data_IF_605620216743
#
_entry.id   IF_605620216743
#
_cell.length_a   1.000
_cell.length_b   1.000
_cell.length_c   1.000
_cell.angle_alpha   90.00
_cell.angle_beta   90.00
_cell.angle_gamma   90.00
#
_symmetry.space_group_name_H-M   'P 1'
#
loop_
_entity.id
_entity.type
_entity.pdbx_description
1 polymer ?
#
# COMPACT_ATOMS: atom_id res chain seq x y z
N UNK A 1 53.14 54.15 37.61
CA UNK A 1 53.70 52.98 36.75
C UNK A 1 53.57 53.34 35.56
N UNK A 2 54.04 54.54 34.99
CA UNK A 2 55.74 53.63 33.67
C UNK A 2 55.47 52.11 33.77
N UNK A 3 55.53 51.65 32.46
CA UNK A 3 56.14 52.74 31.27
C UNK A 3 55.88 51.48 29.85
N UNK A 4 56.15 52.43 28.53
CA UNK A 4 55.97 51.64 27.42
C UNK A 4 56.90 50.87 26.57
N UNK A 5 57.06 50.16 25.66
CA UNK A 5 58.12 49.93 24.81
C UNK A 5 57.20 48.96 23.47
N UNK A 6 56.64 49.19 22.23
CA UNK A 6 57.48 49.46 21.23
C UNK A 6 58.54 48.39 21.10
N UNK A 7 59.09 48.37 19.03
CA UNK A 7 59.54 47.50 18.40
C UNK A 7 58.85 46.48 17.67
N UNK A 8 59.37 46.41 16.57
CA UNK A 8 58.72 47.01 15.16
C UNK A 8 59.70 45.51 14.17
N UNK A 9 58.84 45.87 13.11
CA UNK A 9 59.23 45.82 11.90
C UNK A 9 59.13 44.17 11.53
N UNK A 10 59.09 43.53 10.13
CA UNK A 10 60.08 43.69 9.16
C UNK A 10 58.93 42.52 8.23
N UNK A 11 57.88 42.87 7.28
CA UNK A 11 58.14 42.77 5.92
C UNK A 11 58.78 41.89 4.73
N UNK A 12 58.61 41.83 3.36
CA UNK A 12 58.76 40.88 2.78
C UNK A 12 57.76 39.58 2.51
N UNK A 13 57.35 39.79 1.36
CA UNK A 13 57.55 39.63 -0.12
C UNK A 13 57.34 37.75 -0.78
N UNK A 14 56.47 38.24 -1.67
CA UNK A 14 56.49 36.93 -2.95
C UNK A 14 55.39 35.97 -2.53
N UNK A 15 54.51 35.71 -3.27
CA UNK A 15 54.08 34.80 -4.43
C UNK A 15 54.41 33.65 -5.23
N UNK A 16 53.40 33.42 -5.73
CA UNK A 16 53.33 32.24 -6.37
C UNK A 16 52.73 30.83 -6.03
N UNK A 17 51.34 30.41 -6.63
CA UNK A 17 50.87 29.36 -7.66
C UNK A 17 51.59 27.93 -7.39
N UNK A 18 50.72 27.02 -6.97
CA UNK A 18 50.48 25.38 -7.54
C UNK A 18 50.94 24.79 -7.15
N UNK A 19 50.12 23.75 -6.36
CA UNK A 19 50.33 22.49 -6.76
C UNK A 19 49.39 21.56 -5.92
N UNK A 20 49.22 20.19 -6.83
CA UNK A 20 47.95 19.14 -6.48
C UNK A 20 48.00 18.42 -5.35
N UNK A 21 46.65 17.80 -5.44
CA UNK A 21 46.29 16.57 -4.80
C UNK A 21 47.24 16.17 -3.60
N UNK A 22 45.90 15.65 -2.17
CA UNK A 22 46.52 14.83 -1.64
C UNK A 22 44.73 14.45 -1.20
N UNK A 23 44.74 12.95 -0.88
CA UNK A 23 43.55 12.01 -0.26
C UNK A 23 44.08 12.24 1.37
N UNK A 24 42.81 11.94 2.23
CA UNK A 24 42.66 12.18 3.77
C UNK A 24 41.62 12.04 4.60
N UNK A 25 40.75 10.86 4.24
CA UNK A 25 40.02 10.86 5.38
C UNK A 25 39.10 11.20 5.72
N UNK A 26 38.08 10.89 6.46
CA UNK A 26 36.99 11.03 7.35
C UNK A 26 36.18 9.85 7.88
N UNK A 27 36.91 9.57 9.12
CA UNK A 27 36.84 8.36 9.84
C UNK A 27 35.19 8.54 10.35
N UNK A 28 34.83 6.75 9.98
CA UNK A 28 34.06 6.25 11.34
C UNK A 28 32.58 6.99 11.83
N UNK A 29 31.58 6.61 11.99
CA UNK A 29 30.88 5.63 13.15
C UNK A 29 29.84 4.86 12.01
N UNK A 30 30.37 3.50 13.04
CA UNK A 30 29.42 2.07 12.63
C UNK A 30 27.93 2.61 13.06
N UNK A 31 27.34 1.79 12.21
CA UNK A 31 25.80 1.81 12.66
C UNK A 31 25.11 -0.08 12.35
N UNK A 32 26.10 -0.93 13.15
CA UNK A 32 25.42 -1.84 12.98
C UNK A 32 24.43 -2.31 12.83
N UNK A 33 23.93 -2.73 11.57
CA UNK A 33 22.38 -2.97 11.32
C UNK A 33 22.59 -4.47 11.71
N UNK A 34 21.62 -4.91 13.15
CA UNK A 34 21.66 -6.55 13.20
C UNK A 34 20.65 -7.00 12.31
N UNK A 35 21.19 -7.86 11.59
CA UNK A 35 20.12 -9.19 10.43
C UNK A 35 20.04 -9.66 10.92
N UNK A 36 18.58 -9.50 11.36
CA UNK A 36 17.64 -10.55 11.46
C UNK A 36 17.29 -11.61 10.40
N UNK A 37 18.09 -12.93 10.39
CA UNK A 37 17.33 -14.11 9.40
C UNK A 37 16.55 -14.74 9.99
N UNK A 38 15.70 -15.03 8.86
CA UNK A 38 14.27 -15.77 9.11
C UNK A 38 14.46 -16.72 8.10
N UNK A 39 15.09 -18.02 8.58
CA UNK A 39 14.70 -19.30 7.57
C UNK A 39 13.46 -19.40 7.17
N UNK A 40 12.84 -18.84 5.98
CA UNK A 40 12.03 -20.35 5.29
C UNK A 40 11.95 -21.13 5.01
N UNK A 41 10.94 -22.09 5.50
CA UNK A 41 11.06 -23.38 5.63
C UNK A 41 9.90 -23.62 4.49
N UNK A 42 9.98 -23.95 3.12
CA UNK A 42 8.92 -24.79 2.37
C UNK A 42 8.42 -25.89 2.84
N UNK A 43 7.54 -25.93 2.85
CA UNK A 43 6.38 -26.98 2.94
C UNK A 43 5.34 -26.82 1.52
N UNK A 44 6.01 -27.90 0.38
CA UNK A 44 4.98 -27.67 -0.85
C UNK A 44 3.93 -28.70 -0.33
N UNK A 45 2.34 -28.27 -0.41
CA UNK A 45 1.41 -29.10 -0.14
C UNK A 45 0.41 -28.70 -1.20
N UNK A 46 0.41 -29.62 -2.02
CA UNK A 46 -0.81 -29.52 -3.47
C UNK A 46 -2.33 -29.67 -3.19
N UNK A 47 -3.29 -28.92 -3.22
CA UNK A 47 -4.31 -28.70 -3.17
C UNK A 47 -4.97 -28.10 -4.89
N UNK A 48 -5.85 -28.88 -5.49
CA UNK A 48 -6.50 -28.55 -6.59
C UNK A 48 -7.92 -27.29 -6.53
N UNK A 49 -7.70 -26.87 -7.64
CA UNK A 49 -9.27 -26.17 -8.13
C UNK A 49 -10.52 -26.05 -7.17
N UNK A 50 -10.64 -24.92 -6.65
CA UNK A 50 -12.28 -24.36 -7.32
C UNK A 50 -12.46 -22.69 -7.74
N UNK A 51 -13.28 -22.68 -8.48
CA UNK A 51 -13.50 -21.13 -9.37
C UNK A 51 -14.16 -19.92 -8.81
N UNK A 52 -13.58 -18.96 -8.70
CA UNK A 52 -13.79 -17.78 -7.99
C UNK A 52 -13.91 -16.77 -8.84
N UNK A 53 -15.30 -16.57 -9.71
CA UNK A 53 -15.43 -15.41 -10.65
C UNK A 53 -15.23 -14.06 -10.20
N UNK A 54 -13.78 -13.26 -11.15
CA UNK A 54 -13.54 -11.64 -10.54
C UNK A 54 -14.31 -11.18 -11.18
N UNK A 55 -15.70 -10.63 -10.41
CA UNK A 55 -16.64 -9.88 -10.77
C UNK A 55 -16.29 -8.62 -11.04
N UNK A 56 -16.64 -7.90 -12.20
CA UNK A 56 -15.93 -6.95 -12.56
C UNK A 56 -17.34 -5.84 -12.74
N UNK A 57 -17.33 -5.18 -11.94
CA UNK A 57 -18.21 -3.81 -11.57
C UNK A 57 -17.22 -2.56 -11.72
N UNK A 58 -17.50 -1.78 -12.86
CA UNK A 58 -17.02 -0.81 -13.44
C UNK A 58 -18.60 0.35 -13.12
N UNK A 59 -18.37 -0.10 -11.54
CA UNK A 59 -19.40 1.10 -11.18
C UNK A 59 -18.86 2.49 -10.63
N UNK A 60 -19.53 3.35 -11.53
CA UNK A 60 -19.38 5.13 -10.67
C UNK A 60 -19.29 4.97 -9.33
N UNK A 61 -18.51 5.49 -8.62
CA UNK A 61 -18.80 5.22 -7.42
C UNK A 61 -19.06 6.27 -6.93
N UNK A 62 -20.57 6.52 -6.35
CA UNK A 62 -21.79 7.72 -5.73
C UNK A 62 -20.97 8.35 -4.85
N UNK A 63 -21.32 9.55 -4.51
CA UNK A 63 -21.31 10.56 -3.37
C UNK A 63 -20.51 10.42 -2.44
N UNK A 64 -19.75 10.99 -1.60
CA UNK A 64 -19.79 10.05 0.14
C UNK A 64 -21.17 10.33 0.58
N UNK A 65 -21.10 9.28 1.04
CA UNK A 65 -22.71 9.56 1.88
C UNK A 65 -22.08 9.82 3.14
N UNK A 66 -22.79 10.63 3.70
CA UNK A 66 -22.46 11.62 5.02
C UNK A 66 -22.46 10.12 6.44
N UNK A 67 -21.14 10.33 6.89
CA UNK A 67 -20.33 9.74 7.91
C UNK A 67 -21.22 9.50 8.78
N UNK A 68 -21.71 10.88 9.37
CA UNK A 68 -22.23 10.86 11.17
C UNK A 68 -23.65 10.21 11.09
N UNK A 69 -24.55 9.60 10.29
CA UNK A 69 -25.52 8.86 10.43
C UNK A 69 -25.24 7.27 10.83
N UNK A 70 -24.27 6.94 10.07
CA UNK A 70 -23.90 5.40 9.98
C UNK A 70 -23.38 5.15 11.45
N UNK A 71 -22.14 6.15 11.61
CA UNK A 71 -21.33 6.06 13.14
C UNK A 71 -22.31 5.73 14.69
N UNK A 72 -23.43 6.18 14.51
CA UNK A 72 -24.28 6.51 15.64
C UNK A 72 -24.99 4.78 15.88
N UNK A 73 -25.80 4.06 14.74
CA UNK A 73 -26.13 3.04 14.31
C UNK A 73 -25.40 1.77 14.57
N UNK A 74 -24.27 2.11 14.28
CA UNK A 74 -23.03 0.36 14.76
C UNK A 74 -22.37 0.75 15.86
N UNK A 75 -22.10 1.70 16.63
CA UNK A 75 -22.20 2.03 18.01
C UNK A 75 -22.94 1.06 18.99
N UNK A 76 -24.29 1.34 18.73
CA UNK A 76 -25.42 0.89 18.95
C UNK A 76 -25.57 -0.87 19.20
N UNK A 77 -24.79 -1.49 18.07
CA UNK A 77 -25.34 -2.96 17.85
C UNK A 77 -24.29 -3.72 18.38
N UNK A 78 -23.36 -3.23 18.91
CA UNK A 78 -22.10 -3.63 19.24
C UNK A 78 -21.98 -3.87 20.65
N UNK A 79 -22.77 -3.40 21.86
CA UNK A 79 -22.71 -2.64 22.65
C UNK A 79 -23.52 -4.07 23.73
N UNK A 80 -24.36 -4.73 23.14
CA UNK A 80 -25.29 -5.31 23.60
C UNK A 80 -24.94 -7.56 23.54
N UNK A 81 -23.40 -7.14 22.51
CA UNK A 81 -23.20 -8.79 22.82
C UNK A 81 -21.91 -8.71 23.26
N UNK A 82 -21.57 -7.66 23.92
CA UNK A 82 -20.17 -7.95 24.95
C UNK A 82 -20.21 -7.18 26.21
N UNK A 83 -21.33 -7.51 27.02
CA UNK A 83 -21.30 -6.78 28.30
C UNK A 83 -19.74 -7.35 29.29
N UNK A 84 -18.89 -6.99 29.58
CA UNK A 84 -18.10 -7.83 30.50
C UNK A 84 -18.80 -8.28 31.87
N UNK A 85 -18.31 -9.50 32.03
CA UNK A 85 -19.13 -10.30 33.45
C UNK A 85 -18.38 -9.11 34.65
N UNK A 86 -17.44 -8.83 34.59
CA UNK A 86 -16.55 -8.14 35.58
C UNK A 86 -16.12 -6.58 35.21
N UNK A 87 -16.97 -5.70 36.22
CA UNK A 87 -16.81 -4.55 35.99
C UNK A 87 -15.75 -3.68 37.36
N UNK A 88 -14.59 -2.88 36.97
CA UNK A 88 -13.93 -2.28 37.78
C UNK A 88 -14.96 -0.96 38.34
N UNK A 89 -14.40 -1.44 40.01
CA UNK A 89 -15.42 -0.21 40.81
C UNK A 89 -14.29 0.93 41.11
N UNK A 90 -13.54 0.70 40.58
CA UNK A 90 -12.19 1.79 40.88
C UNK A 90 -11.46 2.35 39.41
N UNK A 91 -11.61 3.33 39.49
CA UNK A 91 -10.47 4.37 38.25
C UNK A 91 -9.37 3.84 37.81
N UNK A 92 -8.00 3.38 39.44
CA UNK A 92 -7.17 3.80 39.24
C UNK A 92 -6.61 2.29 38.82
N UNK A 93 -7.38 0.99 39.26
CA UNK A 93 -7.17 -0.31 38.83
C UNK A 93 -7.40 -0.46 37.10
N UNK A 94 -8.60 -0.34 37.00
CA UNK A 94 -9.27 -0.21 35.53
C UNK A 94 -8.50 0.73 34.58
N UNK A 95 -7.60 1.32 35.16
CA UNK A 95 -6.81 2.11 34.49
C UNK A 95 -4.98 1.61 33.98
N UNK A 96 -4.92 0.87 35.45
CA UNK A 96 -3.91 0.25 35.51
C UNK A 96 -3.74 -1.05 34.30
N UNK A 97 -4.96 -1.90 34.66
CA UNK A 97 -5.27 -2.50 34.22
C UNK A 97 -5.16 -2.26 32.01
N UNK A 98 -5.94 -1.57 31.80
CA UNK A 98 -6.10 -0.84 30.43
C UNK A 98 -4.86 -0.54 29.97
N UNK A 99 -3.48 -0.03 30.84
CA UNK A 99 -2.77 0.03 30.04
C UNK A 99 -1.27 -1.21 30.24
N UNK A 100 -1.69 -1.85 31.10
CA UNK A 100 -1.08 -2.80 31.39
C UNK A 100 -1.74 -3.79 30.53
N UNK A 101 -2.40 -5.29 30.76
CA UNK A 101 -2.55 -6.29 29.86
C UNK A 101 -3.74 -6.11 28.95
N UNK A 102 -4.57 -5.09 29.12
CA UNK A 102 -5.91 -4.80 28.27
C UNK A 102 -5.13 -3.93 26.71
N UNK A 103 -3.70 -3.10 27.19
CA UNK A 103 -2.77 -2.97 25.90
C UNK A 103 -1.97 -4.12 25.33
N UNK A 104 -1.71 -5.05 26.33
CA UNK A 104 -0.82 -6.16 25.48
C UNK A 104 -1.50 -7.01 24.68
N UNK A 105 -3.02 -7.50 24.91
CA UNK A 105 -3.58 -7.82 24.36
C UNK A 105 -4.26 -7.52 23.05
N UNK A 106 -3.93 -6.05 22.93
CA UNK A 106 -4.52 -5.09 21.50
C UNK A 106 -2.71 -5.29 20.63
N UNK A 107 -1.95 -5.09 21.14
CA UNK A 107 -0.77 -5.18 20.55
C UNK A 107 -0.35 -6.27 19.73
N UNK A 108 -0.66 -7.38 20.87
CA UNK A 108 -0.48 -8.70 20.46
C UNK A 108 -1.37 -9.03 19.04
N UNK A 109 -2.61 -8.75 18.95
CA UNK A 109 -3.85 -8.97 17.90
C UNK A 109 -3.29 -7.89 16.73
N UNK A 110 -2.60 -7.27 16.86
CA UNK A 110 -2.22 -5.85 15.69
C UNK A 110 -1.18 -6.50 14.91
N UNK A 111 -0.12 -7.08 16.17
CA UNK A 111 1.21 -7.35 15.69
C UNK A 111 0.93 -8.90 14.50
N UNK A 112 0.61 -9.87 15.20
CA UNK A 112 -0.58 -11.15 14.29
C UNK A 112 -1.16 -10.64 12.94
N UNK A 113 -2.18 -9.62 12.85
CA UNK A 113 -2.68 -9.17 11.95
C UNK A 113 -1.69 -8.76 10.50
N UNK A 114 -0.51 -7.96 11.20
CA UNK A 114 0.06 -7.42 10.15
C UNK A 114 0.88 -8.63 9.45
N UNK A 115 1.57 -9.60 10.35
CA UNK A 115 2.29 -11.06 9.74
C UNK A 115 0.86 -11.51 8.92
N UNK A 116 -0.28 -11.83 9.29
CA UNK A 116 -1.18 -12.44 8.35
C UNK A 116 -1.12 -11.51 7.16
N UNK A 117 -1.69 -9.93 7.30
CA UNK A 117 -1.65 -9.40 6.29
C UNK A 117 -0.11 -9.73 4.90
N UNK A 118 0.93 -9.04 5.68
CA UNK A 118 2.53 -9.32 4.99
C UNK A 118 2.47 -10.46 4.10
N UNK A 119 1.91 -11.89 4.61
CA UNK A 119 1.97 -12.58 4.11
C UNK A 119 1.12 -13.25 2.90
N UNK A 120 -0.08 -13.04 3.49
CA UNK A 120 -1.03 -12.77 1.90
C UNK A 120 -0.82 -11.71 0.67
N UNK A 121 -0.58 -10.52 1.06
CA UNK A 121 -0.04 -9.54 0.25
C UNK A 121 1.36 -9.73 -0.43
N UNK A 122 1.83 -10.65 -0.13
CA UNK A 122 3.16 -11.28 -0.98
C UNK A 122 2.81 -11.88 -1.46
N UNK A 123 1.47 -13.12 -1.21
CA UNK A 123 1.68 -14.08 -2.33
C UNK A 123 0.46 -13.42 -3.38
N UNK A 124 -0.57 -12.49 -2.89
CA UNK A 124 -1.70 -11.96 -3.81
C UNK A 124 -0.96 -10.88 -4.74
N UNK A 125 0.79 -10.37 -4.55
CA UNK A 125 1.21 -9.90 -5.59
C UNK A 125 1.76 -10.36 -6.59
N UNK A 126 2.19 -11.92 -6.60
CA UNK A 126 2.66 -12.85 -7.95
C UNK A 126 1.30 -13.02 -8.45
N UNK A 127 0.03 -13.18 -7.52
CA UNK A 127 -0.81 -13.51 -8.49
C UNK A 127 -1.11 -12.42 -9.58
N UNK A 128 -1.15 -11.16 -8.48
CA UNK A 128 -1.15 -9.82 -9.43
C UNK A 128 -0.54 -9.74 -10.42
N UNK A 129 0.80 -10.28 -10.05
CA UNK A 129 1.89 -10.12 -11.75
C UNK A 129 1.52 -10.98 -12.59
N UNK A 130 0.92 -12.20 -12.18
CA UNK A 130 0.96 -13.27 -13.39
C UNK A 130 -0.26 -12.59 -14.11
N UNK A 131 -1.36 -12.28 -13.72
CA UNK A 131 -3.03 -11.28 -13.68
C UNK A 131 -2.60 -10.24 -15.11
N UNK A 132 -1.56 -9.12 -14.55
CA UNK A 132 -0.64 -8.32 -15.22
C UNK A 132 0.03 -8.76 -16.74
N UNK A 133 0.59 -10.21 -16.70
CA UNK A 133 1.22 -10.87 -17.52
C UNK A 133 0.26 -11.31 -18.12
N UNK A 134 -0.90 -11.83 -18.19
CA UNK A 134 -2.33 -13.00 -19.10
C UNK A 134 -2.95 -11.49 -19.80
N UNK A 135 -2.59 -10.37 -18.90
CA UNK A 135 -3.54 -9.24 -19.55
C UNK A 135 -3.07 -8.43 -20.85
N UNK A 136 -1.67 -8.26 -20.55
CA UNK A 136 -0.94 -8.11 -21.57
C UNK A 136 -0.37 -8.46 -22.64
N UNK A 137 -0.50 -9.65 -22.46
CA UNK A 137 -0.18 -11.10 -23.90
C UNK A 137 -1.52 -10.84 -24.08
N UNK A 138 -2.37 -10.71 -23.82
CA UNK A 138 -4.05 -11.03 -25.04
C UNK A 138 -4.51 -9.20 -24.78
N UNK A 139 -4.70 -8.77 -26.15
CA UNK A 139 -5.94 -7.98 -25.98
C UNK A 139 -6.91 -8.23 -25.80
N UNK A 140 -7.81 -7.48 -25.34
CA UNK A 140 -8.82 -7.56 -24.09
C UNK A 140 -9.81 -5.94 -24.08
N UNK A 141 -8.98 -4.99 -24.69
CA UNK A 141 -9.60 -3.89 -24.88
C UNK A 141 -9.66 -3.45 -23.17
N UNK A 142 -8.70 -3.39 -22.46
CA UNK A 142 -9.07 -3.43 -21.11
C UNK A 142 -7.76 -2.76 -20.45
N UNK A 143 -6.79 -2.05 -21.45
CA UNK A 143 -5.41 -2.09 -20.76
C UNK A 143 -5.22 -0.79 -19.81
N UNK A 144 -5.95 0.55 -20.36
CA UNK A 144 -6.04 1.71 -19.92
C UNK A 144 -7.46 2.03 -21.04
N UNK A 145 -7.80 3.53 -20.13
CA UNK A 145 -9.03 4.12 -20.53
C UNK A 145 -8.79 4.50 -21.96
N UNK A 146 -6.97 5.01 -22.40
CA UNK A 146 -7.15 5.47 -23.85
C UNK A 146 -6.58 4.68 -24.60
N UNK A 147 -6.30 3.25 -23.69
CA UNK A 147 -6.49 2.10 -24.84
C UNK A 147 -7.00 0.50 -24.79
N UNK A 148 -8.42 1.53 -25.48
CA UNK A 148 -9.84 0.95 -25.73
C UNK A 148 -9.48 -0.10 -26.70
N UNK A 149 -10.69 -0.81 -27.51
CA UNK A 149 -10.94 -1.66 -28.17
C UNK A 149 -10.23 -0.59 -29.81
N UNK A 150 -10.87 0.50 -29.98
CA UNK A 150 -10.08 1.57 -30.59
C UNK A 150 -9.33 1.96 -30.92
N UNK A 151 -8.34 1.48 -30.15
CA UNK A 151 -6.95 1.88 -30.11
C UNK A 151 -5.74 1.12 -31.02
N UNK A 152 -6.31 0.08 -31.10
CA UNK A 152 -5.68 -0.73 -31.83
C UNK A 152 -6.40 -0.63 -33.54
N UNK A 153 -7.18 -0.03 -33.65
CA UNK A 153 -7.52 0.12 -35.20
C UNK A 153 -6.71 1.41 -35.91
N UNK A 154 -6.40 2.61 -34.90
CA UNK A 154 -5.69 3.44 -34.85
C UNK A 154 -4.04 2.83 -35.24
N UNK A 155 -3.64 1.76 -34.66
CA UNK A 155 -2.48 1.82 -34.74
C UNK A 155 -2.01 0.35 -36.40
N UNK A 156 -3.30 0.39 -36.85
CA UNK A 156 -3.34 -0.51 -38.59
C UNK A 156 -1.69 0.12 -39.36
N UNK A 157 -1.51 0.90 -39.18
CA UNK A 157 0.07 1.20 -39.60
C UNK A 157 0.85 1.27 -39.08
N UNK A 158 1.36 0.83 -37.59
CA UNK A 158 2.22 1.19 -37.07
C UNK A 158 3.41 -0.09 -37.61
N UNK A 159 4.39 0.80 -37.29
CA UNK A 159 5.99 0.00 -37.74
C UNK A 159 5.73 -1.10 -36.42
N UNK A 160 6.77 -1.83 -36.67
CA UNK A 160 7.39 -2.31 -35.25
C UNK A 160 8.33 -1.32 -34.51
N UNK A 161 8.94 -0.36 -34.91
CA UNK A 161 9.44 1.23 -34.57
C UNK A 161 8.18 2.31 -33.64
N UNK A 162 7.38 2.38 -34.43
CA UNK A 162 6.26 2.82 -33.71
C UNK A 162 5.53 2.14 -32.53
N UNK A 163 5.51 0.71 -32.77
CA UNK A 163 5.15 -0.02 -31.39
C UNK A 163 5.85 -0.19 -30.14
N UNK A 164 7.29 -0.37 -30.79
CA UNK A 164 8.57 -0.53 -29.69
C UNK A 164 8.51 0.98 -29.03
N UNK A 165 8.35 2.47 -29.55
CA UNK A 165 7.92 3.52 -28.76
C UNK A 165 7.32 3.82 -28.57
N UNK A 166 6.18 3.37 -28.40
CA UNK A 166 4.36 3.26 -27.82
C UNK A 166 4.92 2.45 -26.52
N UNK A 167 5.26 0.98 -26.73
CA UNK A 167 5.65 0.65 -25.58
C UNK A 167 5.94 0.89 -24.37
N UNK A 168 7.10 1.20 -24.69
CA UNK A 168 8.49 2.08 -23.73
C UNK A 168 7.97 3.19 -23.07
N UNK A 169 6.99 4.15 -23.71
CA UNK A 169 6.73 5.42 -23.29
C UNK A 169 5.24 4.98 -23.12
N UNK A 170 4.07 5.11 -23.35
CA UNK A 170 2.87 4.94 -23.01
C UNK A 170 2.54 3.27 -22.15
N UNK A 171 2.82 2.74 -22.79
CA UNK A 171 2.84 1.11 -22.62
C UNK A 171 2.95 0.87 -20.90
N UNK A 172 4.56 1.07 -20.87
CA UNK A 172 4.78 0.82 -19.33
C UNK A 172 4.45 2.14 -18.11
N UNK A 173 4.18 2.91 -18.55
CA UNK A 173 3.17 4.07 -18.14
C UNK A 173 1.79 3.29 -17.26
N UNK A 174 1.12 2.70 -18.48
CA UNK A 174 -0.40 1.65 -17.94
C UNK A 174 -0.05 1.26 -16.98
N UNK A 175 1.31 -0.40 -17.62
CA UNK A 175 1.95 -0.98 -16.24
C UNK A 175 1.91 -0.30 -14.97
N UNK A 176 2.50 0.38 -15.00
CA UNK A 176 2.86 1.26 -13.88
C UNK A 176 1.82 1.79 -12.76
N UNK A 177 0.84 2.75 -13.84
CA UNK A 177 -0.33 2.82 -13.50
C UNK A 177 -1.23 1.66 -12.81
N UNK A 178 -1.18 0.68 -13.16
CA UNK A 178 -2.44 -0.41 -12.87
C UNK A 178 -1.19 -0.91 -11.41
N UNK A 179 -0.62 -1.21 -11.38
CA UNK A 179 0.66 -1.83 -10.39
C UNK A 179 0.27 -0.21 -8.79
N UNK A 180 0.49 1.48 -9.44
CA UNK A 180 0.36 1.72 -8.11
C UNK A 180 -1.32 1.93 -8.05
N UNK A 181 -1.98 1.73 -8.81
CA UNK A 181 -3.36 1.39 -7.86
C UNK A 181 -3.65 -0.11 -7.31
N UNK A 182 -3.09 -1.07 -7.22
CA UNK A 182 -3.09 -2.04 -6.50
C UNK A 182 -2.62 -1.96 -5.38
N UNK A 183 -1.42 -1.08 -5.02
CA UNK A 183 -0.68 -1.05 -4.46
C UNK A 183 -0.65 0.07 -3.23
N UNK A 184 -1.89 1.20 -3.73
CA UNK A 184 -2.57 2.11 -3.38
C UNK A 184 -3.85 1.63 -2.43
N UNK A 185 -4.63 0.55 -3.04
CA UNK A 185 -5.60 0.00 -2.38
C UNK A 185 -5.05 -0.78 -1.30
N UNK A 186 -4.17 -1.62 -1.24
CA UNK A 186 -3.43 -2.75 0.01
C UNK A 186 -2.91 -2.00 1.05
N UNK A 187 -2.33 -0.55 0.94
CA UNK A 187 -1.28 0.12 1.51
C UNK A 187 -2.58 0.69 2.38
N UNK A 188 -3.85 1.11 1.94
CA UNK A 188 -4.65 1.59 2.83
C UNK A 188 -5.44 0.44 3.69
N UNK A 189 -5.74 -1.09 3.69
CA UNK A 189 -6.19 -1.53 4.44
C UNK A 189 -5.85 -1.83 5.30
N UNK A 190 -4.42 -2.28 5.85
CA UNK A 190 -4.14 -2.21 6.97
C UNK A 190 -3.67 -1.46 7.98
N UNK A 191 -3.45 -0.41 7.32
CA UNK A 191 -4.13 1.25 8.50
C UNK A 191 -5.57 1.59 8.53
N UNK A 192 -6.13 1.33 7.53
CA UNK A 192 -7.74 1.53 8.27
C UNK A 192 -8.45 -0.07 9.29
N UNK A 193 -7.71 -0.74 9.03
CA UNK A 193 -7.82 -2.00 10.19
C UNK A 193 -7.63 -1.63 11.22
N UNK A 194 -6.00 -1.49 11.35
CA UNK A 194 -5.83 -1.11 13.05
C UNK A 194 -5.80 -0.34 13.01
N UNK A 195 -6.53 1.15 12.60
CA UNK A 195 -7.31 2.63 13.31
C UNK A 195 -8.96 1.90 13.61
N UNK A 196 -9.52 1.25 13.33
CA UNK A 196 -10.69 0.77 13.81
C UNK A 196 -10.64 -0.50 14.72
N UNK A 197 -9.70 -1.29 14.74
CA UNK A 197 -9.28 -1.77 16.09
C UNK A 197 -9.04 -1.02 17.12
N UNK A 198 -8.09 0.05 16.61
CA UNK A 198 -7.93 0.86 18.30
C UNK A 198 -9.07 1.55 18.65
N UNK A 199 -10.09 2.43 17.76
CA UNK A 199 -11.18 2.39 17.97
C UNK A 199 -12.24 1.58 19.16
N UNK A 200 -12.03 0.39 18.18
CA UNK A 200 -13.46 -0.61 19.14
C UNK A 200 -12.35 -1.25 20.77
N UNK A 201 -11.12 -0.65 20.36
CA UNK A 201 -9.99 -1.23 22.02
C UNK A 201 -10.97 -0.08 22.73
N UNK A 202 -10.34 0.83 22.52
CA UNK A 202 -10.73 2.43 23.05
C UNK A 202 -12.47 1.90 23.62
N UNK A 203 -13.47 2.09 22.90
CA UNK A 203 -14.80 1.77 23.46
C UNK A 203 -15.02 0.78 23.85
N UNK A 204 -14.40 -0.43 23.59
CA UNK A 204 -14.91 -2.03 25.16
C UNK A 204 -14.04 -1.53 26.44
N UNK A 205 -12.71 -0.72 26.04
CA UNK A 205 -12.43 -0.65 27.40
C UNK A 205 -12.80 0.65 28.80
N UNK A 206 -14.31 1.00 27.54
CA UNK A 206 -15.02 1.77 28.85
C UNK A 206 -16.42 0.76 29.20
N UNK A 207 -16.28 -0.50 28.71
CA UNK A 207 -17.46 -1.19 29.30
C UNK A 207 -17.03 -2.20 30.65
N UNK A 208 -15.86 -2.10 30.77
CA UNK A 208 -15.00 -3.08 32.15
C UNK A 208 -15.04 -1.78 32.94
N UNK A 209 -15.52 -0.92 32.68
CA UNK A 209 -15.60 0.52 34.15
C UNK A 209 -16.80 0.90 34.47
N UNK A 210 -17.27 0.66 35.79
CA UNK A 210 -18.35 1.27 36.30
C UNK A 210 -18.89 2.18 35.41
N UNK A 211 -20.37 2.37 35.55
CA UNK A 211 -20.85 3.88 34.60
C UNK A 211 -20.58 4.67 35.64
N UNK A 212 -21.09 4.68 37.55
CA UNK A 212 -21.20 5.91 38.00
C UNK A 212 -19.61 6.06 38.13
N UNK A 213 -18.47 5.47 38.51
CA UNK A 213 -17.55 5.84 38.52
C UNK A 213 -16.92 6.74 36.93
N UNK A 214 -17.39 6.46 35.82
CA UNK A 214 -16.78 7.21 34.88
C UNK A 214 -17.71 8.59 34.70
N UNK A 215 -19.21 8.45 34.83
CA UNK A 215 -19.45 9.87 34.93
C UNK A 215 -19.11 10.38 36.32
N UNK A 216 -18.84 10.18 37.40
CA UNK A 216 -18.06 10.99 38.49
C UNK A 216 -16.65 11.82 37.74
N UNK A 217 -15.94 10.74 37.07
CA UNK A 217 -15.12 11.22 36.93
C UNK A 217 -15.05 12.21 35.43
N UNK A 218 -16.14 11.67 34.87
CA UNK A 218 -16.45 13.04 34.12
C UNK A 218 -17.10 14.22 34.14
N UNK A 219 -17.65 14.33 35.32
CA UNK A 219 -17.88 15.50 36.00
C UNK A 219 -17.49 16.12 36.71
N UNK A 220 -16.54 15.56 37.50
CA UNK A 220 -15.30 16.27 37.72
C UNK A 220 -13.82 16.51 36.66
N UNK A 221 -13.70 16.67 35.28
CA UNK A 221 -13.30 17.04 34.47
C UNK A 221 -11.83 15.94 34.42
N UNK A 222 -11.85 14.83 34.99
CA UNK A 222 -10.71 13.99 35.44
C UNK A 222 -9.90 13.23 34.70
N UNK A 223 -11.13 13.25 33.01
CA UNK A 223 -10.93 12.32 32.03
C UNK A 223 -9.54 13.00 30.81
N UNK A 224 -8.96 13.69 30.85
CA UNK A 224 -8.08 14.41 30.62
C UNK A 224 -6.66 13.44 30.88
N UNK A 225 -6.58 12.67 31.66
CA UNK A 225 -5.10 11.53 31.63
C UNK A 225 -5.68 9.91 30.61
N UNK A 226 -7.04 10.27 30.52
CA UNK A 226 -7.56 9.10 29.70
C UNK A 226 -7.62 9.66 28.38
N UNK A 227 -7.55 10.41 27.89
CA UNK A 227 -7.86 11.14 26.71
C UNK A 227 -6.29 11.59 26.32
N UNK A 228 -5.32 12.19 26.91
CA UNK A 228 -3.80 12.14 26.82
C UNK A 228 -3.10 11.32 25.87
N UNK A 229 -3.65 9.77 27.43
CA UNK A 229 -2.92 8.23 26.73
C UNK A 229 -3.85 8.16 25.58
N UNK A 230 -4.96 7.57 25.38
CA UNK A 230 -5.30 7.49 23.99
C UNK A 230 -4.56 7.73 22.74
N UNK A 231 -4.81 9.52 22.37
CA UNK A 231 -4.13 9.99 21.50
C UNK A 231 -2.89 9.90 21.26
N UNK A 232 -1.61 10.04 22.85
CA UNK A 232 -0.85 9.36 22.23
C UNK A 232 -0.06 8.24 21.41
N UNK A 233 -1.55 7.26 21.74
CA UNK A 233 -0.94 5.60 21.55
C UNK A 233 -1.73 5.27 20.15
N UNK A 234 -2.15 6.41 20.17
CA UNK A 234 -3.21 5.86 18.59
C UNK A 234 -2.07 6.69 17.71
N UNK A 235 -1.39 8.16 18.28
CA UNK A 235 -0.41 8.91 17.12
C UNK A 235 0.93 7.39 17.19
N UNK A 236 1.36 7.09 18.20
CA UNK A 236 2.25 5.76 18.60
C UNK A 236 1.77 4.72 17.50
N UNK A 237 0.93 4.49 17.44
CA UNK A 237 0.22 2.97 16.33
C UNK A 237 0.53 3.33 14.89
N UNK A 238 -0.39 4.76 14.54
CA UNK A 238 -0.25 5.39 13.38
C UNK A 238 0.98 5.41 12.81
N UNK A 239 2.24 5.95 13.20
CA UNK A 239 3.66 6.09 13.18
C UNK A 239 4.14 4.63 12.77
N UNK A 240 3.74 4.10 13.67
CA UNK A 240 4.48 2.37 13.45
C UNK A 240 3.89 1.61 12.44
N UNK A 241 2.67 1.71 12.36
CA UNK A 241 2.35 1.01 10.65
C UNK A 241 2.40 1.53 9.32
N UNK A 242 2.69 3.19 9.81
CA UNK A 242 3.32 3.77 8.31
C UNK A 242 3.91 3.26 8.10
N UNK A 243 5.38 3.25 8.90
CA UNK A 243 6.76 2.30 8.57
C UNK A 243 6.84 1.53 8.14
N UNK A 244 6.08 0.40 8.99
CA UNK A 244 5.83 -0.76 8.65
C UNK A 244 5.28 -1.31 7.13
N UNK A 245 4.42 -0.54 6.85
CA UNK A 245 4.00 -0.28 5.27
C UNK A 245 4.49 0.26 4.38
N UNK A 246 5.59 1.36 4.33
CA UNK A 246 6.53 1.58 3.80
C UNK A 246 7.89 1.04 3.87
N UNK A 247 8.13 -0.07 4.54
CA UNK A 247 9.11 -1.24 4.42
C UNK A 247 8.59 -2.59 3.48
N UNK A 248 7.06 -2.99 3.57
CA UNK A 248 6.89 -3.24 2.78
C UNK A 248 6.83 -2.90 1.23
N UNK A 249 6.45 -1.87 1.09
CA UNK A 249 5.78 -0.84 -0.19
C UNK A 249 7.17 -0.76 -0.61
N UNK A 250 8.87 -0.85 -0.33
CA UNK A 250 9.91 -0.49 -1.09
C UNK A 250 10.18 -2.20 -1.17
N UNK A 251 9.33 -3.32 -0.33
CA UNK A 251 10.30 -4.53 -0.88
C UNK A 251 9.57 -4.58 -2.20
N UNK A 252 7.90 -4.34 -2.32
CA UNK A 252 6.86 -4.73 -3.18
C UNK A 252 7.48 -4.12 -4.38
N UNK A 253 7.99 -2.85 -4.88
CA UNK A 253 8.18 -1.73 -5.78
C UNK A 253 9.63 -2.45 -6.25
N UNK A 254 10.29 -2.92 -5.58
CA UNK A 254 11.72 -4.02 -6.10
C UNK A 254 11.11 -4.94 -6.88
N UNK A 255 10.22 -5.83 -6.10
CA UNK A 255 9.66 -6.94 -6.97
C UNK A 255 9.07 -6.58 -8.10
N UNK A 256 8.04 -5.82 -8.19
CA UNK A 256 7.72 -5.27 -9.53
C UNK A 256 8.41 -4.83 -10.40
N UNK A 257 9.48 -3.93 -9.68
CA UNK A 257 10.76 -3.95 -11.27
C UNK A 257 11.22 -4.29 -11.48
N UNK A 258 12.17 -5.89 -11.02
CA UNK A 258 12.48 -7.16 -11.34
C UNK A 258 11.50 -7.74 -12.15
N UNK A 259 10.65 -7.38 -11.88
CA UNK A 259 9.31 -8.50 -13.15
C UNK A 259 9.26 -7.55 -14.52
N UNK A 260 8.98 -6.31 -14.24
CA UNK A 260 8.69 -5.39 -15.22
C UNK A 260 9.53 -5.11 -16.16
N UNK A 261 10.97 -5.77 -16.06
CA UNK A 261 12.06 -5.41 -16.61
C UNK A 261 12.22 -6.50 -17.47
N UNK A 262 11.87 -7.66 -17.14
CA UNK A 262 11.81 -9.37 -17.86
C UNK A 262 10.16 -9.05 -18.34
N UNK A 263 8.92 -8.85 -18.62
CA UNK A 263 8.41 -8.70 -18.74
C UNK A 263 8.17 -7.92 -19.92
N UNK A 264 9.25 -6.63 -20.16
CA UNK A 264 9.08 -5.67 -21.02
C UNK A 264 9.97 -6.34 -21.95
N UNK A 265 11.38 -7.14 -21.85
CA UNK A 265 11.98 -7.36 -22.60
C UNK A 265 11.16 -8.46 -23.43
N UNK A 266 10.60 -9.56 -22.75
CA UNK A 266 9.98 -10.73 -23.14
C UNK A 266 8.86 -9.86 -24.18
N UNK A 267 7.90 -9.08 -24.22
CA UNK A 267 6.94 -8.31 -24.82
C UNK A 267 7.61 -7.84 -26.07
N UNK A 268 8.33 -7.27 -25.95
CA UNK A 268 9.20 -6.71 -26.92
C UNK A 268 9.89 -7.33 -27.86
N UNK A 269 10.96 -8.53 -27.76
CA UNK A 269 11.32 -9.92 -28.37
C UNK A 269 10.57 -10.43 -29.12
N UNK A 270 9.42 -11.08 -28.32
CA UNK A 270 8.44 -11.50 -28.87
C UNK A 270 7.43 -11.22 -30.24
N UNK A 271 7.58 -9.61 -29.95
CA UNK A 271 6.74 -8.53 -30.93
C UNK A 271 5.30 -8.90 -30.51
N UNK A 272 4.98 -8.64 -29.42
CA UNK A 272 3.62 -9.34 -28.63
C UNK A 272 2.30 -8.45 -29.57
N UNK A 273 2.66 -7.39 -30.00
CA UNK A 273 1.50 -6.76 -30.46
C UNK A 273 0.90 -7.33 -31.80
N UNK A 274 2.13 -8.15 -32.55
CA UNK A 274 1.17 -9.28 -33.56
C UNK A 274 0.30 -10.03 -33.29
N UNK A 275 0.17 -10.46 -31.94
CA UNK A 275 -0.99 -11.30 -31.49
C UNK A 275 -2.00 -10.14 -30.79
N UNK A 276 -1.85 -9.11 -30.37
CA UNK A 276 -2.74 -8.13 -29.86
C UNK A 276 -3.91 -7.51 -31.95
N UNK A 277 -2.75 -7.67 -32.36
CA UNK A 277 -3.56 -7.09 -33.87
C UNK A 277 -3.94 -8.58 -34.39
N UNK A 278 -4.13 -9.09 -34.21
CA UNK A 278 -4.69 -10.77 -34.50
C UNK A 278 -5.89 -10.94 -33.72
N UNK A 279 -6.09 -10.77 -32.77
CA UNK A 279 -6.98 -10.79 -31.67
C UNK A 279 -8.07 -9.97 -31.86
N UNK A 280 -7.57 -8.57 -32.46
CA UNK A 280 -9.05 -7.90 -32.95
C UNK A 280 -9.53 -8.36 -34.32
N UNK A 281 -8.51 -8.73 -35.22
CA UNK A 281 -8.76 -9.21 -36.16
C UNK A 281 -9.95 -10.47 -36.21
N UNK A 282 -9.87 -11.36 -35.29
CA UNK A 282 -10.78 -12.38 -34.98
C UNK A 282 -11.98 -11.86 -34.04
N UNK A 283 -12.03 -10.73 -33.36
CA UNK A 283 -13.12 -10.14 -32.94
C UNK A 283 -13.79 -9.54 -34.01
N UNK A 284 -13.18 -9.41 -34.51
CA UNK A 284 -13.87 -8.16 -35.98
C UNK A 284 -14.46 -9.44 -36.72
N UNK A 285 -14.12 -10.39 -37.23
CA UNK A 285 -15.11 -11.37 -37.86
C UNK A 285 -16.19 -12.33 -37.51
N UNK A 286 -16.09 -12.39 -35.84
CA UNK A 286 -17.48 -12.73 -34.94
C UNK A 286 -18.91 -11.69 -35.06
N UNK A 287 -18.19 -10.19 -35.25
CA UNK A 287 -19.36 -8.84 -35.29
C UNK A 287 -20.11 -9.05 -36.68
N UNK A 288 -19.33 -9.33 -37.51
CA UNK A 288 -19.38 -9.38 -38.76
C UNK A 288 -20.46 -10.51 -39.55
N UNK A 289 -20.39 -11.97 -38.58
CA UNK A 289 -20.89 -12.73 -38.89
C UNK A 289 -22.43 -12.70 -38.52
N UNK A 290 -22.18 -12.10 -37.11
CA UNK A 290 -23.47 -11.57 -36.32
C UNK A 290 -24.87 -11.10 -37.00
N UNK A 291 -23.99 -10.10 -37.93
CA UNK A 291 -25.09 -9.41 -38.62
C UNK A 291 -25.60 -9.59 -40.34
N UNK A 292 -24.53 -10.44 -40.17
CA UNK A 292 -25.28 -11.01 -41.96
C UNK A 292 -26.41 -12.07 -41.48
N UNK A 293 -26.68 -13.05 -40.43
CA UNK A 293 -27.57 -14.24 -40.19
C UNK A 293 -29.13 -13.27 -39.63
N UNK A 294 -29.08 -12.15 -39.70
CA UNK A 294 -30.36 -11.23 -39.26
C UNK A 294 -30.94 -10.62 -40.32
N UNK A 295 -30.28 -10.62 -41.63
CA UNK A 295 -30.57 -10.22 -42.62
C UNK A 295 -31.37 -10.98 -43.65
N UNK A 296 -32.22 -12.36 -43.53
CA UNK A 296 -32.45 -13.57 -43.67
C UNK A 296 -34.03 -13.73 -43.64
N UNK A 297 -34.68 -12.68 -43.54
CA UNK A 297 -35.86 -12.85 -43.61
C UNK A 297 -37.51 -11.53 -44.53
N UNK A 298 -36.95 -12.16 -45.63
CA UNK A 298 -38.01 -11.86 -46.57
C UNK A 298 -38.22 -12.29 -48.00
N UNK A 299 -39.20 -13.51 -48.02
CA UNK A 299 -40.09 -13.76 -49.36
C UNK A 299 -40.34 -14.98 -49.38
N UNK A 300 -41.68 -15.51 -48.81
CA UNK A 300 -42.75 -15.68 -50.11
C UNK A 300 -43.94 -16.20 -48.87
#
# INVERSE_FOLDING_TARGET
>A
MRTPGEHDLVDDGDALELTEENEGICDENDMEYEEEQEQEQEQEEEEEEDDDTFNEHDGELGDPLDNNSLEASLLDGVNDINKPVFKYKHWDDWLRYTKGDGMKVYKTAVDTQKQKWKSEKNNELENFLLYLEGRWMHFNGNIDKNCKTGFLWSTNRWTDKDWITWFKKDGLKFLDGQFEKWLDYNRKQLSFWVMNEWRKWVSERRLYLDDSVWEARQKSGRLKKWYNYINKKEKDNTNKIKVYIDKWEKKTKNKYKKWKKVFAKTWLESKQWNVWQKDVLHSKKEVETDEDDSGSNHSN
#
